data_IF_995940928365
#
_entry.id   IF_995940928365
#
_cell.length_a   1.000
_cell.length_b   1.000
_cell.length_c   1.000
_cell.angle_alpha   90.00
_cell.angle_beta   90.00
_cell.angle_gamma   90.00
#
_symmetry.space_group_name_H-M   'P 1'
#
loop_
_entity.id
_entity.type
_entity.pdbx_description
1 polymer ?
#
# COMPACT_ATOMS: atom_id res chain seq x y z
N UNK A 1 40.42 14.17 17.26
CA UNK A 1 38.93 13.22 16.91
C UNK A 1 39.65 11.87 17.06
N UNK A 2 39.48 10.96 18.25
CA UNK A 2 39.51 10.05 18.95
C UNK A 2 39.64 8.46 17.54
N UNK A 3 40.77 7.84 18.36
CA UNK A 3 41.14 6.78 17.44
C UNK A 3 40.10 5.53 16.86
N UNK A 4 38.62 5.73 17.77
CA UNK A 4 37.94 4.80 17.49
C UNK A 4 36.67 5.73 16.08
N UNK A 5 36.86 6.84 15.74
CA UNK A 5 36.14 7.44 14.59
C UNK A 5 36.55 6.64 13.10
N UNK A 6 37.98 6.27 13.12
CA UNK A 6 38.33 5.90 11.99
C UNK A 6 37.79 4.52 11.66
N UNK A 7 37.64 3.24 12.96
CA UNK A 7 37.74 2.20 12.66
C UNK A 7 35.77 1.72 12.30
N UNK A 8 34.91 2.72 13.01
CA UNK A 8 33.42 2.78 12.87
C UNK A 8 33.18 3.23 11.49
N UNK A 9 34.19 4.23 10.62
CA UNK A 9 34.13 4.98 9.42
C UNK A 9 34.19 3.28 8.24
N UNK A 10 36.01 2.85 8.51
CA UNK A 10 36.00 1.61 7.64
C UNK A 10 35.08 0.24 7.94
N UNK A 11 34.69 -0.23 8.93
CA UNK A 11 33.44 -0.88 9.27
C UNK A 11 32.25 -0.67 8.17
N UNK A 12 31.87 0.23 8.01
CA UNK A 12 30.49 0.91 7.98
C UNK A 12 30.90 0.72 6.07
N UNK A 13 31.94 1.46 5.49
CA UNK A 13 32.53 1.18 4.52
C UNK A 13 32.20 -0.07 3.55
N UNK A 14 33.13 -1.22 4.63
CA UNK A 14 32.76 -2.78 4.33
C UNK A 14 31.47 -2.96 4.70
N UNK A 15 30.82 -2.59 5.28
CA UNK A 15 29.52 -3.22 5.19
C UNK A 15 28.63 -2.52 4.16
N UNK A 16 28.66 -1.40 3.56
CA UNK A 16 28.38 -0.89 2.25
C UNK A 16 28.69 -1.57 1.21
N UNK A 17 30.32 -2.14 0.98
CA UNK A 17 30.55 -2.46 -0.06
C UNK A 17 30.02 -4.16 -0.07
N UNK A 18 29.88 -4.75 1.41
CA UNK A 18 28.71 -6.10 1.50
C UNK A 18 27.43 -6.27 0.84
N UNK A 19 26.76 -4.80 1.38
CA UNK A 19 25.34 -5.03 0.95
C UNK A 19 25.22 -4.65 -0.94
N UNK A 20 26.26 -3.93 -1.15
CA UNK A 20 26.73 -3.59 -2.83
C UNK A 20 26.52 -5.07 -3.74
N UNK A 21 27.63 -5.50 -3.08
CA UNK A 21 27.67 -6.90 -3.87
C UNK A 21 26.67 -8.02 -3.68
N UNK A 22 25.79 -7.86 -2.39
CA UNK A 22 24.68 -9.07 -1.97
C UNK A 22 22.99 -8.46 -2.69
N UNK A 23 23.13 -7.20 -3.12
CA UNK A 23 22.27 -6.75 -4.29
C UNK A 23 22.46 -7.14 -5.67
N UNK A 24 23.68 -7.11 -6.31
CA UNK A 24 24.25 -7.09 -7.12
C UNK A 24 24.19 -8.86 -7.15
N UNK A 25 24.53 -9.61 -6.21
CA UNK A 25 24.15 -11.29 -6.42
C UNK A 25 22.79 -11.65 -6.77
N UNK A 26 21.85 -10.91 -6.02
CA UNK A 26 20.53 -11.09 -6.07
C UNK A 26 19.63 -10.67 -7.50
N UNK A 27 20.33 -9.48 -8.52
CA UNK A 27 19.93 -9.23 -9.37
C UNK A 27 20.58 -10.23 -10.50
N UNK A 28 21.55 -10.98 -10.25
CA UNK A 28 22.11 -11.26 -11.35
C UNK A 28 21.22 -12.91 -11.28
N UNK A 29 21.10 -13.95 -9.79
CA UNK A 29 20.05 -14.90 -9.92
C UNK A 29 18.74 -14.47 -10.71
N UNK A 30 18.29 -13.05 -9.90
CA UNK A 30 16.79 -12.97 -11.14
C UNK A 30 17.07 -13.10 -12.84
N UNK A 31 18.17 -12.02 -13.26
CA UNK A 31 18.64 -12.12 -14.55
C UNK A 31 18.54 -13.87 -15.15
N UNK A 32 19.33 -14.30 -14.34
CA UNK A 32 19.59 -15.82 -15.34
C UNK A 32 17.90 -16.55 -14.81
N UNK A 33 17.70 -16.70 -13.87
CA UNK A 33 16.17 -17.07 -13.43
C UNK A 33 14.73 -16.78 -14.95
N UNK A 34 15.05 -15.29 -15.18
CA UNK A 34 14.37 -15.02 -16.15
C UNK A 34 14.88 -15.17 -17.41
N UNK A 35 16.03 -16.07 -17.56
CA UNK A 35 16.48 -16.14 -18.67
C UNK A 35 15.97 -17.68 -19.15
N UNK A 36 16.20 -18.40 -18.21
CA UNK A 36 15.44 -20.35 -17.87
C UNK A 36 14.79 -20.15 -17.82
N UNK A 37 13.82 -19.59 -17.04
CA UNK A 37 12.69 -20.06 -16.26
C UNK A 37 11.56 -19.00 -17.47
N UNK A 38 11.98 -18.30 -18.16
CA UNK A 38 11.13 -17.01 -18.86
C UNK A 38 10.65 -15.79 -17.74
N UNK A 39 9.68 -14.99 -18.96
CA UNK A 39 9.48 -14.04 -17.40
C UNK A 39 8.29 -14.51 -16.33
N UNK A 40 8.29 -14.27 -15.20
CA UNK A 40 7.25 -14.92 -14.18
C UNK A 40 6.29 -14.51 -14.66
N UNK A 41 5.38 -15.18 -14.77
CA UNK A 41 3.65 -14.57 -14.81
C UNK A 41 3.39 -14.41 -13.98
N UNK A 42 2.57 -13.06 -13.26
CA UNK A 42 1.96 -12.67 -11.98
C UNK A 42 0.82 -13.04 -12.53
N UNK A 43 -0.07 -14.07 -12.00
CA UNK A 43 -1.41 -14.54 -11.59
C UNK A 43 -2.17 -13.23 -11.33
N UNK A 44 -1.61 -12.20 -10.44
CA UNK A 44 -2.47 -11.10 -9.74
C UNK A 44 -1.60 -9.80 -9.52
N UNK A 45 -2.45 -8.64 -9.94
CA UNK A 45 -1.89 -7.21 -9.48
C UNK A 45 -1.15 -7.38 -8.45
N UNK A 46 -0.21 -6.94 -8.15
CA UNK A 46 0.42 -6.64 -6.78
C UNK A 46 -0.68 -6.05 -6.05
N UNK A 47 -0.79 -5.99 -4.83
CA UNK A 47 -1.79 -4.87 -3.42
C UNK A 47 -1.39 -3.69 -3.60
N UNK A 48 -1.72 -2.87 -3.33
CA UNK A 48 -1.16 -1.23 -3.34
C UNK A 48 -0.74 -1.24 -1.81
N UNK A 49 0.19 -0.45 -1.70
CA UNK A 49 0.83 -0.59 -0.72
C UNK A 49 -0.15 0.19 0.92
N UNK A 50 0.09 0.13 1.90
CA UNK A 50 -0.89 0.62 3.28
C UNK A 50 -1.05 2.44 2.61
N UNK A 51 0.03 3.04 2.51
CA UNK A 51 0.09 4.31 2.18
C UNK A 51 -0.87 4.88 0.96
N UNK A 52 -0.37 4.02 -0.15
CA UNK A 52 -1.29 4.04 -1.13
C UNK A 52 -2.79 4.16 -1.29
N UNK A 53 -3.19 2.86 -0.35
CA UNK A 53 -4.36 2.82 0.29
C UNK A 53 -4.99 4.09 0.50
N UNK A 54 -4.49 4.75 2.01
CA UNK A 54 -5.08 5.88 2.37
C UNK A 54 -4.66 6.82 1.75
N UNK A 55 -3.88 7.12 0.61
CA UNK A 55 -4.12 8.35 -0.29
C UNK A 55 -5.19 7.88 -1.14
N UNK A 56 -5.32 6.85 -1.75
CA UNK A 56 -6.73 6.76 -2.60
C UNK A 56 -8.13 6.82 -2.30
N UNK A 57 -8.01 6.49 -0.60
CA UNK A 57 -9.42 6.60 0.34
C UNK A 57 -9.18 7.68 0.59
N UNK A 58 -8.35 8.97 0.84
CA UNK A 58 -8.71 10.19 0.96
C UNK A 58 -9.19 10.81 -0.31
N UNK A 59 -8.74 10.98 -1.58
CA UNK A 59 -8.98 11.25 -2.30
C UNK A 59 -10.14 10.87 -3.17
N UNK A 60 -10.96 9.46 -2.93
CA UNK A 60 -12.20 9.17 -3.21
C UNK A 60 -13.19 10.12 -1.77
N UNK A 61 -12.71 10.07 -0.88
CA UNK A 61 -13.63 11.06 0.24
C UNK A 61 -13.43 12.58 -0.21
N UNK A 62 -12.71 13.32 -0.91
CA UNK A 62 -12.65 14.30 -1.49
C UNK A 62 -13.94 14.71 -2.86
N UNK A 63 -13.52 13.51 -3.98
CA UNK A 63 -14.24 13.52 -5.14
C UNK A 63 -16.00 13.55 -4.72
N UNK A 64 -16.24 12.03 -3.63
CA UNK A 64 -17.29 11.90 -3.55
C UNK A 64 -17.92 13.65 -2.54
N UNK A 65 -17.34 14.06 -1.48
CA UNK A 65 -17.99 15.64 -1.37
C UNK A 65 -17.84 16.45 -2.47
N UNK A 66 -17.31 16.35 -3.25
CA UNK A 66 -17.18 17.75 -4.71
C UNK A 66 -18.72 16.98 -5.64
N UNK A 67 -18.95 15.93 -5.46
CA UNK A 67 -20.19 15.22 -6.00
C UNK A 67 -21.14 15.48 -5.50
N UNK A 68 -21.49 15.16 -4.05
CA UNK A 68 -22.56 15.95 -3.99
C UNK A 68 -22.90 17.21 -3.51
N UNK A 69 -21.78 17.80 -3.32
CA UNK A 69 -22.24 19.38 -3.60
C UNK A 69 -22.69 20.18 -4.90
N UNK A 70 -22.23 19.25 -6.12
CA UNK A 70 -22.31 19.94 -7.13
C UNK A 70 -24.24 19.02 -7.12
N UNK A 71 -24.56 18.03 -6.66
CA UNK A 71 -25.54 17.64 -7.09
C UNK A 71 -26.76 18.68 -6.36
N UNK A 72 -26.25 18.94 -4.97
CA UNK A 72 -27.34 19.74 -4.33
C UNK A 72 -27.25 20.64 -5.02
N UNK A 73 -25.88 21.17 -5.43
CA UNK A 73 -26.35 22.69 -6.16
C UNK A 73 -27.40 22.49 -7.30
N UNK A 74 -27.25 21.71 -7.87
CA UNK A 74 -28.06 21.36 -8.96
C UNK A 74 -29.18 20.96 -9.24
N UNK A 75 -29.90 20.84 -7.88
CA UNK A 75 -31.75 21.14 -7.14
C UNK A 75 -31.52 19.66 -6.98
N UNK A 76 -30.84 18.54 -7.92
CA UNK A 76 -31.33 17.18 -8.06
C UNK A 76 -31.44 16.34 -7.25
N UNK A 77 -31.16 16.88 -5.69
CA UNK A 77 -31.01 16.01 -4.61
C UNK A 77 -31.43 17.05 -3.64
N UNK A 78 -32.04 16.66 -2.46
CA UNK A 78 -32.35 17.61 -0.96
C UNK A 78 -31.73 17.31 -0.17
N UNK A 79 -31.16 18.51 0.87
CA UNK A 79 -30.73 18.14 1.70
C UNK A 79 -31.18 16.47 3.10
N UNK A 80 -32.39 16.88 2.77
CA UNK A 80 -33.46 15.79 3.29
C UNK A 80 -33.15 14.25 2.77
N UNK A 81 -32.56 14.12 1.58
CA UNK A 81 -32.51 12.90 1.05
C UNK A 81 -31.27 12.14 1.05
N UNK A 82 -29.74 12.97 1.55
CA UNK A 82 -28.69 13.19 1.99
C UNK A 82 -28.90 12.32 3.39
N UNK A 83 -29.54 13.15 4.14
CA UNK A 83 -29.74 12.29 5.42
C UNK A 83 -30.19 11.35 5.66
N UNK A 84 -31.30 10.78 5.23
CA UNK A 84 -32.05 9.94 4.81
C UNK A 84 -31.16 8.85 4.51
N UNK A 85 -30.24 9.04 3.10
CA UNK A 85 -28.91 7.61 3.02
C UNK A 85 -28.22 7.74 3.64
N UNK A 86 -28.17 8.30 4.48
CA UNK A 86 -26.78 8.71 5.64
C UNK A 86 -27.04 7.68 7.28
N UNK A 87 -28.67 7.76 7.40
CA UNK A 87 -29.40 6.89 8.56
C UNK A 87 -29.28 5.40 7.92
N UNK A 88 -29.95 5.10 6.77
CA UNK A 88 -29.92 3.85 5.82
C UNK A 88 -28.39 3.19 6.10
N UNK A 89 -27.52 4.22 5.65
CA UNK A 89 -25.89 3.69 5.43
C UNK A 89 -25.37 3.27 7.04
N UNK A 90 -25.82 4.08 7.98
CA UNK A 90 -25.68 3.77 9.47
C UNK A 90 -26.35 2.46 10.16
N UNK A 91 -27.36 2.48 9.33
CA UNK A 91 -28.79 1.35 10.06
C UNK A 91 -28.59 -0.15 9.46
N UNK A 92 -27.29 -0.43 8.58
CA UNK A 92 -27.32 -1.75 7.83
C UNK A 92 -25.55 -1.90 8.03
N UNK A 93 -25.10 -1.85 9.22
CA UNK A 93 -23.38 -1.68 8.71
C UNK A 93 -23.03 -2.45 9.54
N UNK A 94 -23.46 -3.57 10.03
CA UNK A 94 -22.61 -4.86 10.85
C UNK A 94 -22.36 -6.18 9.52
N UNK A 95 -21.77 -5.94 8.96
CA UNK A 95 -20.98 -7.29 8.34
C UNK A 95 -19.54 -6.60 7.65
N UNK A 96 -18.69 -7.71 8.69
CA UNK A 96 -17.69 -8.15 7.79
C UNK A 96 -16.32 -7.50 7.65
N UNK A 97 -15.90 -7.14 8.59
CA UNK A 97 -13.85 -7.59 8.93
C UNK A 97 -13.88 -8.20 10.10
N UNK A 98 -14.28 -8.94 10.40
CA UNK A 98 -13.26 -10.16 11.24
C UNK A 98 -11.97 -10.02 10.59
N UNK A 99 -11.32 -9.91 12.10
CA UNK A 99 -10.07 -9.82 11.59
C UNK A 99 -9.43 -11.58 11.37
N UNK A 100 -9.25 -11.90 9.91
CA UNK A 100 -8.93 -13.55 9.47
C UNK A 100 -7.74 -13.82 10.30
N UNK A 101 -7.30 -13.86 11.46
CA UNK A 101 -6.39 -14.34 12.24
C UNK A 101 -6.48 -15.89 12.39
N UNK A 102 -6.66 -17.36 11.05
CA UNK A 102 -7.16 -18.23 11.33
C UNK A 102 -5.52 -18.84 11.14
N UNK A 103 -4.70 -18.91 11.71
CA UNK A 103 -3.75 -20.17 12.18
C UNK A 103 -3.98 -21.46 10.78
N UNK A 104 -2.59 -21.51 10.23
CA UNK A 104 -2.30 -22.38 9.72
C UNK A 104 -1.37 -23.09 10.08
N UNK A 105 -1.50 -23.87 11.14
CA UNK A 105 -0.08 -25.47 11.54
C UNK A 105 -0.94 -26.37 10.32
N UNK A 106 0.27 -26.46 9.50
CA UNK A 106 0.93 -27.74 9.15
C UNK A 106 1.58 -27.69 8.01
#
# INVERSE_FOLDING_TARGET
MGYNGQSVQTNNKKKIKLHKKKRSETRNQKKVRTLEKGPLKQLRKHRPSKKKQQKDSKRRRIVAVAEQEKLLKSGLISQEDIDKLKAEEQDGGDDGESDGAEDMEN
#
